data_IF_333313090219
#
_entry.id   IF_333313090219
#
_cell.length_a   1.000
_cell.length_b   1.000
_cell.length_c   1.000
_cell.angle_alpha   90.00
_cell.angle_beta   90.00
_cell.angle_gamma   90.00
#
_symmetry.space_group_name_H-M   'P 1'
#
loop_
_entity.id
_entity.type
_entity.pdbx_description
1 polymer ?
#
# COMPACT_ATOMS: atom_id res chain seq x y z
N UNK A 1 -67.34 23.83 14.91
CA UNK A 1 -67.24 22.54 14.82
C UNK A 1 -66.95 22.31 13.52
N UNK A 2 -65.89 21.94 12.81
CA UNK A 2 -64.77 21.26 13.31
C UNK A 2 -63.48 22.01 13.71
N UNK A 3 -62.24 21.84 14.05
CA UNK A 3 -61.07 21.88 13.90
C UNK A 3 -60.25 21.20 13.58
N UNK A 4 -58.77 21.31 13.00
CA UNK A 4 -57.79 20.63 12.47
C UNK A 4 -56.92 22.04 12.08
N UNK A 5 -56.20 22.34 13.01
CA UNK A 5 -54.49 21.79 14.03
C UNK A 5 -53.94 20.73 13.41
N UNK A 6 -53.32 20.80 13.40
CA UNK A 6 -51.54 20.06 13.03
C UNK A 6 -51.41 20.43 11.71
N UNK A 7 -50.37 21.19 11.48
CA UNK A 7 -49.17 21.05 10.17
C UNK A 7 -48.11 22.05 10.68
N UNK A 8 -48.07 22.07 12.17
CA UNK A 8 -46.53 23.15 12.69
C UNK A 8 -46.13 21.92 13.97
N UNK A 9 -45.23 21.69 13.99
CA UNK A 9 -44.09 20.85 14.45
C UNK A 9 -44.13 19.39 13.58
N UNK A 10 -42.72 19.14 13.17
CA UNK A 10 -41.79 19.00 13.53
C UNK A 10 -40.31 19.21 13.25
N UNK A 11 -39.62 20.42 13.01
CA UNK A 11 -38.63 20.94 12.84
C UNK A 11 -37.71 20.60 13.86
N UNK A 12 -37.60 19.24 14.25
CA UNK A 12 -36.27 18.92 15.33
C UNK A 12 -34.74 19.65 15.06
N UNK A 13 -34.55 21.07 15.31
CA UNK A 13 -33.49 21.48 15.50
C UNK A 13 -32.48 20.05 15.95
N UNK A 14 -31.66 19.75 15.36
CA UNK A 14 -30.89 18.63 14.98
C UNK A 14 -29.24 19.10 15.32
N UNK A 15 -29.28 19.10 16.82
CA UNK A 15 -27.73 19.69 17.02
C UNK A 15 -26.89 18.61 17.04
N UNK A 16 -26.60 19.17 15.52
CA UNK A 16 -25.42 18.32 15.28
C UNK A 16 -24.20 18.61 15.87
N UNK A 17 -23.65 17.86 16.65
CA UNK A 17 -21.99 18.53 16.91
C UNK A 17 -21.12 17.78 16.55
N UNK A 18 -19.90 18.67 16.19
CA UNK A 18 -18.93 17.94 15.99
C UNK A 18 -18.29 17.00 16.74
N UNK A 19 -17.43 15.89 15.93
CA UNK A 19 -16.98 14.62 16.98
C UNK A 19 -15.73 14.87 16.73
N UNK A 20 -15.14 14.86 15.48
CA UNK A 20 -13.60 14.31 14.89
C UNK A 20 -13.82 15.11 13.35
N UNK A 21 -12.28 15.96 13.14
CA UNK A 21 -11.75 16.02 12.16
C UNK A 21 -10.78 14.94 11.49
N UNK A 22 -11.14 14.56 10.34
CA UNK A 22 -10.08 13.51 9.52
C UNK A 22 -8.66 13.94 9.15
N UNK A 23 -7.82 13.35 9.24
CA UNK A 23 -6.63 13.91 7.80
C UNK A 23 -7.15 13.54 6.38
N UNK A 24 -7.64 11.76 6.32
CA UNK A 24 -7.65 11.74 4.96
C UNK A 24 -9.37 11.70 4.85
N UNK A 25 -9.40 12.06 3.98
CA UNK A 25 -10.46 12.05 3.36
C UNK A 25 -11.62 10.49 3.38
N UNK A 26 -10.84 9.65 2.74
CA UNK A 26 -10.91 8.11 2.63
C UNK A 26 -11.13 7.84 4.33
N UNK A 27 -10.52 7.69 5.21
CA UNK A 27 -10.94 7.81 6.47
C UNK A 27 -12.61 8.29 7.01
N UNK A 28 -12.82 9.40 6.51
CA UNK A 28 -13.89 10.09 6.75
C UNK A 28 -15.17 8.90 5.98
N UNK A 29 -14.85 8.91 4.89
CA UNK A 29 -15.49 7.94 4.13
C UNK A 29 -16.00 6.68 4.58
N UNK A 30 -15.15 5.87 5.42
CA UNK A 30 -14.76 4.82 5.39
C UNK A 30 -15.87 4.65 6.88
N UNK A 31 -15.58 5.88 7.50
CA UNK A 31 -16.37 5.99 8.75
C UNK A 31 -18.33 6.09 8.63
N UNK A 32 -18.16 6.95 7.66
CA UNK A 32 -19.75 7.55 7.39
C UNK A 32 -20.06 6.08 6.65
N UNK A 33 -19.83 5.56 6.21
CA UNK A 33 -20.19 4.17 5.40
C UNK A 33 -20.52 3.35 6.90
N UNK A 34 -18.97 2.95 7.61
CA UNK A 34 -19.72 2.17 9.04
C UNK A 34 -20.57 2.35 9.65
N UNK A 35 -21.17 3.94 10.33
CA UNK A 35 -22.36 4.75 10.45
C UNK A 35 -24.14 4.74 10.00
N UNK A 36 -23.35 4.64 8.54
CA UNK A 36 -24.91 4.21 7.90
C UNK A 36 -25.09 3.04 7.71
N UNK A 37 -23.92 1.82 7.86
CA UNK A 37 -24.50 0.15 8.29
C UNK A 37 -25.34 0.30 9.74
N UNK A 38 -24.79 1.18 10.41
CA UNK A 38 -25.69 1.32 12.03
C UNK A 38 -26.53 1.83 12.14
N UNK A 39 -27.48 2.48 10.85
CA UNK A 39 -28.11 3.07 11.24
C UNK A 39 -28.13 4.91 12.01
N UNK A 40 -26.73 5.10 12.41
CA UNK A 40 -26.86 5.95 13.17
C UNK A 40 -27.13 7.38 12.26
N UNK A 41 -27.31 8.62 13.06
CA UNK A 41 -27.78 9.69 11.59
C UNK A 41 -26.33 10.59 12.29
N UNK A 42 -25.87 11.18 10.61
CA UNK A 42 -24.56 11.88 11.07
C UNK A 42 -24.63 12.55 9.84
N UNK A 43 -23.90 14.00 9.73
CA UNK A 43 -23.57 14.42 8.70
C UNK A 43 -21.75 14.95 8.74
N UNK A 44 -21.42 14.83 7.12
CA UNK A 44 -20.12 14.96 7.03
C UNK A 44 -19.84 15.96 6.10
N UNK A 45 -18.82 17.09 6.59
CA UNK A 45 -18.32 18.27 5.59
C UNK A 45 -17.02 17.50 4.95
N UNK A 46 -17.58 17.13 3.43
CA UNK A 46 -16.13 16.52 3.09
C UNK A 46 -15.47 17.67 2.75
N UNK A 47 -14.87 19.00 2.73
CA UNK A 47 -14.21 19.83 2.19
C UNK A 47 -13.92 20.38 3.71
N UNK A 48 -13.91 19.97 5.14
CA UNK A 48 -13.16 20.42 5.86
C UNK A 48 -12.92 19.15 7.08
N UNK A 49 -13.34 17.58 5.74
CA UNK A 49 -13.10 16.49 6.83
C UNK A 49 -12.99 16.29 8.42
N UNK A 50 -14.93 16.63 8.57
CA UNK A 50 -15.49 17.04 9.62
C UNK A 50 -16.57 16.06 9.54
N UNK A 51 -16.55 15.21 10.74
CA UNK A 51 -17.83 14.36 11.12
C UNK A 51 -18.95 14.84 12.37
N UNK A 52 -19.74 15.44 11.87
CA UNK A 52 -20.96 15.65 12.87
C UNK A 52 -21.96 14.77 12.91
N UNK A 53 -22.46 14.32 14.56
CA UNK A 53 -23.54 13.67 14.69
C UNK A 53 -24.57 14.29 15.74
N UNK A 54 -25.81 13.63 16.37
CA UNK A 54 -26.58 13.88 16.97
C UNK A 54 -25.44 14.32 18.56
N UNK A 55 -25.71 15.19 19.54
CA UNK A 55 -25.34 14.98 20.95
C UNK A 55 -25.57 14.08 21.68
N UNK A 56 -26.75 12.85 21.69
CA UNK A 56 -27.30 11.94 22.33
C UNK A 56 -26.23 10.55 21.63
N UNK A 57 -25.87 10.74 20.60
CA UNK A 57 -25.02 9.75 20.44
C UNK A 57 -23.46 10.09 20.16
N UNK A 58 -23.20 10.96 20.19
CA UNK A 58 -21.64 12.19 20.48
C UNK A 58 -20.80 10.50 21.24
N UNK A 59 -21.23 9.76 22.33
CA UNK A 59 -20.31 9.30 23.38
C UNK A 59 -19.84 7.69 22.37
N UNK A 60 -20.71 6.97 21.87
CA UNK A 60 -21.26 6.15 21.21
C UNK A 60 -20.49 5.86 19.75
N UNK A 61 -20.71 7.31 18.75
CA UNK A 61 -19.11 7.15 17.75
C UNK A 61 -18.18 7.79 17.69
N UNK A 62 -17.61 8.30 19.37
CA UNK A 62 -16.36 8.49 19.60
C UNK A 62 -15.92 7.34 19.40
N UNK A 63 -16.66 6.31 20.88
CA UNK A 63 -15.57 5.18 20.94
C UNK A 63 -15.72 3.96 19.91
N UNK A 64 -16.78 4.41 18.82
CA UNK A 64 -16.82 3.40 17.79
C UNK A 64 -15.52 3.81 16.65
N UNK A 65 -15.38 5.33 16.30
CA UNK A 65 -14.15 5.77 15.55
C UNK A 65 -12.94 5.25 16.46
N UNK A 66 -12.71 4.93 17.61
CA UNK A 66 -11.33 5.05 18.37
C UNK A 66 -11.53 3.59 18.12
N UNK A 67 -12.47 2.54 18.40
CA UNK A 67 -12.19 0.96 18.13
C UNK A 67 -11.63 0.66 16.90
N UNK A 68 -11.60 1.50 15.86
CA UNK A 68 -11.55 1.29 14.16
C UNK A 68 -9.98 1.51 14.24
N UNK A 69 -9.42 1.66 15.10
CA UNK A 69 -7.72 2.38 14.92
C UNK A 69 -7.36 3.02 14.00
N UNK A 70 -7.91 4.14 13.01
CA UNK A 70 -7.50 4.48 11.76
C UNK A 70 -6.49 4.99 12.18
N UNK A 71 -5.37 4.72 11.29
CA UNK A 71 -3.91 5.45 10.72
C UNK A 71 -4.17 6.89 9.93
N UNK A 72 -4.33 7.64 10.85
CA UNK A 72 -4.36 9.44 10.40
C UNK A 72 -2.55 9.75 10.33
N UNK A 73 -1.90 8.91 11.00
CA UNK A 73 -0.19 9.08 10.56
C UNK A 73 0.52 9.29 9.21
N UNK A 74 0.60 10.45 9.00
CA UNK A 74 1.68 10.54 7.66
C UNK A 74 2.50 9.35 7.06
N UNK A 75 2.23 8.52 6.14
CA UNK A 75 2.84 7.82 6.01
C UNK A 75 4.51 8.63 6.11
N UNK A 76 5.51 8.06 7.16
CA UNK A 76 6.92 8.61 6.62
C UNK A 76 7.60 8.58 5.44
N UNK A 77 7.47 8.99 4.12
CA UNK A 77 7.73 8.59 3.09
C UNK A 77 9.14 8.95 2.80
N UNK A 78 9.78 7.53 3.06
CA UNK A 78 11.97 7.82 2.77
C UNK A 78 12.02 8.75 1.88
N UNK A 79 12.66 10.33 2.73
CA UNK A 79 13.04 10.70 1.41
C UNK A 79 14.44 10.53 0.37
N UNK A 80 15.12 9.35 0.40
CA UNK A 80 16.01 8.50 -0.25
C UNK A 80 15.37 8.19 -1.46
N UNK A 81 14.15 7.78 -0.99
CA UNK A 81 13.05 6.66 -2.37
C UNK A 81 12.16 8.15 -2.86
N UNK A 82 12.11 8.95 -2.59
CA UNK A 82 11.72 10.34 -3.47
C UNK A 82 12.74 10.89 -3.81
N UNK A 83 13.90 11.42 -3.66
CA UNK A 83 14.97 11.84 -3.92
C UNK A 83 15.51 10.75 -5.09
N UNK A 84 15.57 9.67 -5.32
CA UNK A 84 15.41 9.10 -6.43
C UNK A 84 14.19 9.48 -7.34
N UNK A 85 13.34 9.50 -7.73
CA UNK A 85 12.41 10.02 -8.48
C UNK A 85 12.45 11.04 -9.16
N UNK A 86 13.04 12.03 -7.94
CA UNK A 86 12.97 13.85 -8.29
C UNK A 86 14.41 13.62 -8.95
N UNK A 87 15.25 12.91 -8.88
CA UNK A 87 16.70 13.17 -9.70
C UNK A 87 16.07 12.53 -11.19
N UNK A 88 15.31 11.89 -11.10
CA UNK A 88 15.49 11.20 -12.77
C UNK A 88 14.39 11.80 -13.44
N UNK A 89 13.24 11.87 -12.65
CA UNK A 89 12.72 13.34 -13.19
C UNK A 89 12.86 14.64 -14.20
N UNK A 90 14.43 15.29 -14.13
CA UNK A 90 14.78 16.15 -14.00
C UNK A 90 15.43 15.32 -15.36
N UNK A 91 15.60 14.11 -15.46
CA UNK A 91 17.01 14.12 -16.21
C UNK A 91 16.73 12.93 -17.11
N UNK A 92 15.30 12.60 -16.80
CA UNK A 92 15.11 11.21 -17.86
C UNK A 92 15.39 11.29 -19.48
N UNK A 93 15.33 12.14 -19.69
CA UNK A 93 14.86 13.05 -21.19
C UNK A 93 16.74 12.92 -21.67
N UNK A 94 17.97 13.11 -20.98
CA UNK A 94 18.90 12.78 -20.90
C UNK A 94 19.37 11.74 -21.70
N UNK A 95 19.93 11.48 -23.15
CA UNK A 95 20.03 10.27 -23.46
C UNK A 95 20.84 9.44 -22.45
N UNK A 96 22.36 9.98 -21.85
CA UNK A 96 23.42 9.33 -21.25
C UNK A 96 22.64 9.12 -19.70
N UNK A 97 22.17 9.61 -19.34
CA UNK A 97 21.53 9.68 -18.04
C UNK A 97 20.47 8.39 -17.79
N UNK A 98 19.54 8.40 -19.14
CA UNK A 98 18.53 7.40 -18.99
C UNK A 98 18.92 5.61 -19.43
N UNK A 99 19.77 6.15 -20.84
CA UNK A 99 20.70 4.83 -20.94
C UNK A 99 21.68 4.36 -19.79
N UNK A 100 22.14 5.02 -19.02
CA UNK A 100 23.50 4.70 -17.82
C UNK A 100 22.60 4.06 -16.65
N UNK A 101 21.42 3.97 -17.29
CA UNK A 101 20.60 3.13 -15.92
C UNK A 101 20.55 3.75 -15.15
N UNK A 102 20.17 4.93 -14.55
CA UNK A 102 19.96 5.76 -13.63
C UNK A 102 18.12 5.80 -13.20
N UNK A 103 17.21 5.13 -14.02
CA UNK A 103 15.71 4.94 -13.37
C UNK A 103 15.87 4.50 -12.05
N UNK A 104 15.00 4.93 -11.30
CA UNK A 104 14.15 4.94 -9.69
C UNK A 104 13.74 3.61 -9.74
N UNK A 105 14.13 2.25 -9.54
CA UNK A 105 13.36 1.46 -9.57
C UNK A 105 13.64 0.16 -8.58
N UNK A 106 13.06 -0.15 -7.30
CA UNK A 106 13.22 -1.32 -6.22
C UNK A 106 14.04 -1.85 -6.34
N UNK A 107 14.23 -2.53 -7.92
CA UNK A 107 14.92 -3.63 -8.43
C UNK A 107 16.92 -3.44 -8.24
N UNK A 108 17.16 -1.69 -8.07
CA UNK A 108 18.20 -1.30 -7.78
C UNK A 108 18.57 -1.99 -6.62
N UNK A 109 18.10 -1.83 -5.93
CA UNK A 109 18.44 -2.39 -4.54
C UNK A 109 20.07 -3.40 -4.77
N UNK A 110 21.10 -3.23 -5.02
CA UNK A 110 22.37 -4.23 -4.89
C UNK A 110 22.15 -4.91 -3.56
N UNK A 111 21.74 -4.15 -2.55
CA UNK A 111 20.96 -4.68 -1.37
C UNK A 111 20.72 -6.21 -1.24
N UNK A 112 19.42 -6.19 -1.98
CA UNK A 112 18.62 -7.26 -2.38
C UNK A 112 19.02 -8.37 -3.42
N UNK A 113 20.39 -8.03 -4.34
CA UNK A 113 20.88 -9.17 -5.24
C UNK A 113 21.06 -10.15 -4.03
N UNK A 114 20.97 -10.64 -3.00
CA UNK A 114 21.50 -11.74 -2.14
C UNK A 114 20.06 -12.74 -1.77
N UNK A 115 19.08 -11.90 -1.77
CA UNK A 115 17.73 -12.50 -1.84
C UNK A 115 17.73 -13.09 -2.90
N UNK A 116 17.66 -12.19 -4.40
CA UNK A 116 17.09 -12.50 -5.51
C UNK A 116 17.87 -14.10 -5.93
N UNK A 117 19.31 -13.99 -5.59
CA UNK A 117 20.06 -14.99 -5.30
C UNK A 117 19.41 -16.72 -5.19
N UNK A 118 18.74 -16.09 -3.73
CA UNK A 118 18.32 -17.21 -2.78
C UNK A 118 16.98 -17.44 -3.65
N UNK A 119 16.19 -16.60 -3.97
CA UNK A 119 14.98 -16.98 -4.94
C UNK A 119 14.82 -17.84 -5.87
N UNK A 120 16.16 -17.60 -6.79
CA UNK A 120 15.91 -17.78 -8.01
C UNK A 120 16.91 -19.66 -8.00
N UNK A 121 17.39 -19.93 -6.93
CA UNK A 121 17.73 -21.54 -6.08
C UNK A 121 16.68 -21.90 -6.00
N UNK A 122 15.72 -21.52 -5.11
CA UNK A 122 14.94 -21.91 -4.32
C UNK A 122 13.37 -22.37 -5.58
N UNK A 123 13.79 -21.40 -6.64
CA UNK A 123 12.24 -21.37 -7.39
C UNK A 123 12.86 -22.43 -8.57
N UNK A 124 14.43 -22.34 -8.65
CA UNK A 124 14.98 -23.43 -9.69
C UNK A 124 15.10 -25.02 -9.43
N UNK A 125 14.90 -25.18 -7.62
CA UNK A 125 14.73 -26.52 -7.15
C UNK A 125 13.65 -27.25 -7.92
N UNK A 126 12.40 -26.50 -7.49
CA UNK A 126 11.00 -26.44 -7.81
C UNK A 126 11.09 -27.27 -8.59
N UNK A 127 11.33 -26.37 -9.85
CA UNK A 127 11.38 -26.78 -11.50
C UNK A 127 12.12 -27.69 -11.58
N UNK A 128 13.33 -28.27 -10.94
CA UNK A 128 14.18 -29.25 -11.23
C UNK A 128 13.49 -30.83 -10.56
N UNK A 129 12.21 -30.54 -9.18
CA UNK A 129 11.59 -31.54 -9.22
C UNK A 129 10.51 -31.77 -9.48
N UNK A 130 9.95 -30.79 -10.29
CA UNK A 130 8.88 -30.99 -10.94
C UNK A 130 9.19 -31.99 -12.62
N UNK A 131 11.06 -31.40 -12.83
CA UNK A 131 11.11 -31.92 -14.59
C UNK A 131 11.89 -33.51 -13.88
N UNK A 132 12.04 -33.69 -12.69
CA UNK A 132 12.03 -35.66 -12.19
C UNK A 132 11.23 -36.59 -11.83
N UNK A 133 9.89 -35.78 -11.39
CA UNK A 133 8.85 -36.37 -11.24
C UNK A 133 7.88 -36.51 -12.84
N UNK A 134 8.51 -35.49 -13.81
CA UNK A 134 7.88 -35.66 -15.41
C UNK A 134 7.10 -36.97 -15.84
N UNK A 135 6.29 -37.17 -16.58
CA UNK A 135 6.17 -38.56 -16.97
C UNK A 135 7.03 -38.85 -18.09
N UNK A 136 7.65 -38.16 -18.79
CA UNK A 136 8.77 -37.94 -19.79
C UNK A 136 9.78 -37.64 -19.42
N UNK A 137 11.02 -38.09 -18.58
CA UNK A 137 12.35 -37.47 -17.49
C UNK A 137 13.05 -37.13 -18.94
N UNK A 138 13.63 -35.82 -19.15
CA UNK A 138 14.21 -35.36 -20.19
C UNK A 138 15.99 -34.86 -19.50
N UNK A 139 16.93 -35.68 -19.51
CA UNK A 139 18.19 -35.36 -18.85
C UNK A 139 18.92 -34.04 -19.73
N UNK A 140 18.59 -33.90 -20.45
CA UNK A 140 19.05 -32.60 -21.51
C UNK A 140 18.30 -31.43 -20.73
N UNK A 141 17.17 -31.78 -20.32
CA UNK A 141 16.37 -30.35 -20.00
C UNK A 141 16.68 -30.29 -18.91
N UNK A 142 16.80 -31.69 -18.07
CA UNK A 142 17.18 -30.96 -16.45
C UNK A 142 18.70 -30.50 -15.79
N UNK A 143 19.50 -30.42 -17.36
CA UNK A 143 21.24 -30.62 -17.26
C UNK A 143 21.15 -28.59 -17.43
N UNK A 144 20.15 -27.92 -18.67
CA UNK A 144 19.78 -27.30 -18.84
C UNK A 144 19.16 -26.10 -17.80
N UNK A 145 18.35 -26.20 -17.37
CA UNK A 145 17.66 -25.81 -15.82
C UNK A 145 18.92 -25.83 -14.97
N UNK A 146 19.48 -26.65 -14.76
CA UNK A 146 20.59 -26.74 -13.56
C UNK A 146 21.62 -25.56 -14.32
N UNK A 147 21.82 -25.26 -15.10
CA UNK A 147 23.09 -24.52 -15.79
C UNK A 147 22.11 -23.07 -15.76
N UNK A 148 21.25 -22.81 -15.95
CA UNK A 148 20.80 -21.60 -16.09
C UNK A 148 20.27 -21.12 -14.90
N UNK A 149 20.08 -21.98 -14.02
CA UNK A 149 19.66 -21.53 -11.85
C UNK A 149 20.80 -20.96 -11.80
N UNK A 150 22.15 -21.95 -11.49
CA UNK A 150 23.48 -21.70 -11.23
C UNK A 150 23.59 -20.14 -11.95
N UNK A 151 24.15 -20.10 -13.43
CA UNK A 151 24.49 -18.63 -13.91
C UNK A 151 23.84 -17.91 -13.42
N UNK A 152 22.31 -17.76 -13.64
CA UNK A 152 21.46 -16.85 -12.90
C UNK A 152 22.09 -16.13 -11.71
N UNK A 153 21.41 -17.57 -10.87
CA UNK A 153 22.47 -16.93 -9.37
C UNK A 153 23.63 -16.78 -9.04
N UNK A 154 24.72 -17.09 -9.77
CA UNK A 154 26.18 -16.98 -9.47
C UNK A 154 25.90 -15.22 -9.83
N UNK A 155 25.63 -14.92 -10.67
CA UNK A 155 25.36 -13.38 -11.57
C UNK A 155 24.85 -12.17 -10.17
N UNK A 156 23.53 -12.76 -9.33
CA UNK A 156 23.38 -12.08 -8.27
C UNK A 156 24.41 -12.08 -6.95
N UNK A 157 24.59 -12.97 -6.83
CA UNK A 157 25.74 -13.21 -5.73
C UNK A 157 26.99 -12.94 -5.87
N UNK A 158 27.49 -12.27 -7.55
CA UNK A 158 28.45 -11.91 -7.68
C UNK A 158 28.39 -10.44 -7.43
N UNK A 159 27.02 -9.49 -7.91
CA UNK A 159 27.20 -8.57 -7.96
C UNK A 159 27.28 -8.07 -6.55
N UNK A 160 26.00 -8.89 -5.83
CA UNK A 160 25.83 -8.57 -3.88
C UNK A 160 27.47 -8.33 -3.65
N UNK A 161 28.55 -9.37 -4.15
CA UNK A 161 29.45 -9.24 -3.44
C UNK A 161 30.22 -7.61 -3.67
N UNK A 162 30.44 -7.27 -4.91
CA UNK A 162 30.99 -6.60 -6.19
C UNK A 162 30.28 -5.24 -5.17
N UNK A 163 29.37 -5.50 -5.02
CA UNK A 163 28.54 -4.01 -4.07
C UNK A 163 28.93 -3.89 -2.50
N UNK A 164 29.00 -4.90 -1.72
CA UNK A 164 29.88 -5.27 -0.62
C UNK A 164 31.16 -4.77 -0.43
N UNK A 165 31.45 -5.09 -1.10
CA UNK A 165 33.40 -4.58 -1.61
C UNK A 165 33.30 -3.55 -1.85
N UNK A 166 32.89 -2.71 -2.53
CA UNK A 166 32.66 -1.28 -2.65
C UNK A 166 32.09 -0.12 -2.02
N UNK A 167 31.70 -0.57 -0.89
CA UNK A 167 31.06 0.23 0.39
C UNK A 167 32.41 -0.69 1.65
N UNK A 168 33.40 -0.85 1.55
CA UNK A 168 34.46 -1.40 2.52
C UNK A 168 35.24 -0.66 2.05
#
# INVERSE_FOLDING_TARGET
>A
MKARLFGLAFFIFLNMIEIKKFKFVSNLDFVCQSLKDKGILFEADWENNILYCEEKDKQNVFEFINSLNLDENEVEVDESVIAGYKEWDKNMYNPGHFTGGHMPFFDKEKNNYALYGWITIMSGIICLIEIVNAKEFRKSVFWFDVMITILISFSFFYQHYKFKKTRK
#
